data_IF_736458453590
#
_entry.id   IF_736458453590
#
_cell.length_a   1.000
_cell.length_b   1.000
_cell.length_c   1.000
_cell.angle_alpha   90.00
_cell.angle_beta   90.00
_cell.angle_gamma   90.00
#
_symmetry.space_group_name_H-M   'P 1'
#
loop_
_entity.id
_entity.type
_entity.pdbx_description
1 polymer ?
#
# COMPACT_ATOMS: atom_id res chain seq x y z
N UNK A 1 -62.08 12.29 -47.20
CA UNK A 1 -63.35 11.15 -46.86
C UNK A 1 -62.66 9.85 -47.17
N UNK A 2 -62.85 9.05 -46.22
CA UNK A 2 -62.75 9.05 -44.94
C UNK A 2 -61.69 8.62 -44.31
N UNK A 3 -61.08 9.14 -42.65
CA UNK A 3 -61.60 9.02 -41.53
C UNK A 3 -61.81 7.50 -40.91
N UNK A 4 -60.69 7.07 -39.77
CA UNK A 4 -60.54 5.87 -39.30
C UNK A 4 -59.33 5.80 -38.41
N UNK A 5 -59.38 6.60 -36.95
CA UNK A 5 -59.18 5.42 -35.56
C UNK A 5 -57.43 5.86 -35.41
N UNK A 6 -57.34 6.25 -34.57
CA UNK A 6 -57.77 6.40 -33.00
C UNK A 6 -56.35 5.59 -32.46
N UNK A 7 -55.97 5.93 -31.84
CA UNK A 7 -55.38 5.65 -29.85
C UNK A 7 -54.71 3.94 -29.37
N UNK A 8 -53.62 4.00 -29.28
CA UNK A 8 -53.08 3.21 -28.41
C UNK A 8 -51.35 3.24 -28.48
N UNK A 9 -50.33 3.65 -27.53
CA UNK A 9 -50.27 3.25 -26.27
C UNK A 9 -49.05 4.22 -26.25
N UNK A 10 -49.91 4.94 -24.61
CA UNK A 10 -48.83 5.64 -24.05
C UNK A 10 -48.80 4.42 -22.91
N UNK A 11 -47.72 3.60 -22.77
CA UNK A 11 -47.55 2.82 -21.80
C UNK A 11 -46.17 2.27 -22.08
N UNK A 12 -45.36 2.33 -21.31
CA UNK A 12 -44.00 1.65 -21.23
C UNK A 12 -42.89 2.55 -20.59
N UNK A 13 -42.37 3.28 -20.15
CA UNK A 13 -41.12 3.68 -19.86
C UNK A 13 -41.06 3.85 -18.20
N UNK A 14 -41.07 2.92 -17.73
CA UNK A 14 -40.61 2.79 -16.79
C UNK A 14 -40.77 1.54 -16.17
N UNK A 15 -39.61 0.94 -15.91
CA UNK A 15 -38.77 0.03 -14.94
C UNK A 15 -37.21 -0.49 -15.77
N UNK A 16 -36.42 0.57 -14.72
CA UNK A 16 -35.20 0.05 -14.83
C UNK A 16 -34.06 0.84 -14.24
N UNK A 17 -34.73 1.23 -12.84
CA UNK A 17 -34.04 2.19 -11.79
C UNK A 17 -33.80 -0.13 -10.90
N UNK A 18 -32.27 0.04 -11.36
CA UNK A 18 -31.46 -0.93 -10.80
C UNK A 18 -31.32 -0.01 -9.74
N UNK A 19 -32.11 -0.52 -8.03
CA UNK A 19 -31.31 -0.39 -6.96
C UNK A 19 -30.22 -0.75 -7.16
N UNK A 20 -29.15 0.03 -6.47
CA UNK A 20 -27.92 0.01 -6.34
C UNK A 20 -27.57 -0.85 -4.85
N UNK A 21 -28.47 -2.44 -4.53
CA UNK A 21 -27.69 -2.94 -3.17
C UNK A 21 -26.82 -2.48 -2.85
N UNK A 22 -26.20 -1.86 -1.70
CA UNK A 22 -25.14 -1.36 -1.16
C UNK A 22 -25.26 -2.29 -0.47
N UNK A 23 -23.71 -3.16 -0.58
CA UNK A 23 -23.38 -4.44 -0.42
C UNK A 23 -23.29 -4.04 1.17
N UNK A 24 -23.27 -5.03 1.93
CA UNK A 24 -23.08 -5.30 3.23
C UNK A 24 -21.73 -4.29 3.96
N UNK A 25 -21.17 -3.34 4.10
CA UNK A 25 -20.12 -3.04 5.68
C UNK A 25 -19.97 -4.85 6.40
N UNK A 26 -18.71 -4.94 5.22
CA UNK A 26 -18.20 -6.65 6.81
C UNK A 26 -17.83 -5.70 8.03
N UNK A 27 -18.96 -6.43 8.80
CA UNK A 27 -18.95 -6.07 10.03
C UNK A 27 -17.56 -6.15 10.25
N UNK A 28 -16.54 -5.61 11.47
CA UNK A 28 -15.47 -6.34 11.47
C UNK A 28 -15.36 -7.32 12.59
N UNK A 29 -15.04 -8.10 12.06
CA UNK A 29 -14.86 -9.55 13.09
C UNK A 29 -14.27 -8.93 14.69
N UNK A 30 -15.80 -9.04 14.76
CA UNK A 30 -14.72 -9.03 16.96
C UNK A 30 -14.68 -10.71 16.92
N UNK A 31 -13.58 -10.80 17.04
CA UNK A 31 -12.50 -11.24 17.84
C UNK A 31 -12.61 -11.73 19.08
N UNK A 32 -14.26 -12.67 19.09
CA UNK A 32 -14.77 -12.95 20.45
C UNK A 32 -13.54 -14.49 20.89
N UNK A 33 -12.10 -13.67 21.92
CA UNK A 33 -11.37 -14.63 22.68
C UNK A 33 -11.99 -14.76 23.52
N UNK A 34 -12.67 -15.61 24.13
CA UNK A 34 -12.57 -16.65 25.42
C UNK A 34 -11.73 -16.33 25.99
N UNK A 35 -11.66 -16.09 27.34
CA UNK A 35 -10.26 -15.87 28.00
C UNK A 35 -10.06 -17.29 28.28
N UNK A 36 -9.20 -17.86 27.86
CA UNK A 36 -9.20 -19.41 28.44
C UNK A 36 -7.39 -19.34 28.47
N UNK A 37 -6.99 -19.28 29.75
CA UNK A 37 -4.97 -19.70 30.26
C UNK A 37 -4.12 -18.80 29.16
N UNK A 38 -4.43 -17.89 29.05
CA UNK A 38 -2.94 -17.11 28.62
C UNK A 38 -2.27 -16.89 29.95
N UNK A 39 -1.21 -17.57 30.16
CA UNK A 39 -0.57 -17.42 31.63
C UNK A 39 0.42 -16.17 31.25
N UNK A 40 0.17 -15.68 32.35
CA UNK A 40 1.12 -13.30 32.22
C UNK A 40 2.04 -14.16 31.96
N UNK A 41 3.12 -15.46 31.90
CA UNK A 41 4.59 -15.41 31.26
C UNK A 41 4.71 -15.44 30.15
N UNK A 42 3.47 -14.85 29.27
CA UNK A 42 3.42 -15.32 27.82
C UNK A 42 3.70 -13.89 27.01
N UNK A 43 3.24 -12.91 27.92
CA UNK A 43 2.95 -11.70 26.99
C UNK A 43 4.16 -10.94 27.46
N UNK A 44 5.23 -10.10 26.69
CA UNK A 44 6.13 -9.67 26.19
C UNK A 44 6.33 -8.21 27.02
N UNK A 45 7.30 -7.60 27.30
CA UNK A 45 7.54 -6.20 27.60
C UNK A 45 7.94 -5.20 26.62
N UNK A 46 7.12 -4.38 25.74
CA UNK A 46 8.03 -3.42 25.09
C UNK A 46 7.48 -2.25 25.19
N UNK A 47 8.03 -1.07 24.76
CA UNK A 47 7.95 0.21 24.61
C UNK A 47 7.35 0.50 23.26
N UNK A 48 6.45 1.26 22.72
CA UNK A 48 6.32 2.25 21.59
C UNK A 48 6.34 3.49 21.39
N UNK A 49 7.65 3.57 20.99
CA UNK A 49 8.38 5.16 21.20
C UNK A 49 8.64 5.70 19.71
N UNK A 50 7.42 6.82 19.65
CA UNK A 50 7.25 7.74 18.12
C UNK A 50 8.54 8.24 17.83
N UNK A 51 8.83 8.17 16.39
CA UNK A 51 9.85 8.40 15.79
C UNK A 51 9.58 10.09 15.76
N UNK A 52 10.98 10.92 15.27
CA UNK A 52 11.22 12.10 14.97
C UNK A 52 10.55 12.19 13.76
N UNK A 53 9.54 12.78 13.62
CA UNK A 53 8.97 13.25 12.17
C UNK A 53 7.32 13.30 12.46
N UNK A 54 6.86 13.26 11.09
CA UNK A 54 5.26 13.21 10.86
C UNK A 54 4.62 11.77 10.96
N UNK A 55 5.34 10.87 11.24
CA UNK A 55 4.85 9.18 11.00
C UNK A 55 6.17 8.76 11.32
N UNK A 56 5.53 7.02 12.52
CA UNK A 56 6.38 6.11 12.28
C UNK A 56 6.23 5.97 14.25
N UNK A 57 6.74 4.69 14.82
CA UNK A 57 7.25 4.58 15.56
C UNK A 57 8.10 3.40 15.98
N UNK A 58 9.08 3.39 16.72
CA UNK A 58 10.22 2.27 16.92
C UNK A 58 8.90 1.35 18.04
N UNK A 59 9.31 -0.04 17.67
CA UNK A 59 8.62 -0.99 18.89
C UNK A 59 9.85 -1.82 19.48
N UNK A 60 10.20 -1.66 21.07
CA UNK A 60 11.49 -1.94 21.10
C UNK A 60 11.21 -2.83 22.68
N UNK A 61 11.85 -4.23 22.25
CA UNK A 61 11.84 -5.26 22.97
C UNK A 61 10.96 -6.31 23.19
N UNK A 62 10.12 -6.31 21.77
CA UNK A 62 9.64 -6.92 21.44
C UNK A 62 10.64 -7.89 20.39
N UNK A 63 10.19 -9.52 20.42
CA UNK A 63 10.91 -10.23 19.91
C UNK A 63 9.81 -11.18 19.50
N UNK A 64 10.04 -11.30 17.75
CA UNK A 64 9.45 -11.63 16.93
C UNK A 64 9.73 -13.10 16.29
N UNK A 65 10.76 -13.49 16.87
CA UNK A 65 11.13 -14.80 17.01
C UNK A 65 10.43 -15.88 17.72
N UNK A 66 9.81 -15.35 18.72
CA UNK A 66 8.44 -16.02 19.20
C UNK A 66 6.97 -15.80 18.77
N UNK A 67 6.42 -16.52 19.47
CA UNK A 67 4.78 -16.40 19.03
C UNK A 67 4.06 -15.25 19.89
N UNK A 68 3.20 -14.00 19.11
CA UNK A 68 2.95 -12.95 19.81
C UNK A 68 1.66 -13.63 20.44
N UNK A 69 1.26 -13.25 21.90
CA UNK A 69 0.19 -13.18 23.09
C UNK A 69 -0.58 -12.93 22.08
N UNK A 70 -2.28 -12.77 22.44
CA UNK A 70 -3.15 -11.57 21.51
C UNK A 70 -2.88 -10.70 22.45
N UNK A 71 -2.98 -9.94 23.32
CA UNK A 71 -2.26 -8.77 24.15
C UNK A 71 -1.32 -8.17 23.38
N UNK A 72 -0.33 -8.72 23.36
CA UNK A 72 0.77 -7.99 22.54
C UNK A 72 0.47 -7.66 20.59
N UNK A 73 -0.04 -8.58 20.11
CA UNK A 73 -0.51 -8.66 18.81
C UNK A 73 -1.65 -6.75 18.97
N UNK A 74 -2.70 -7.50 19.85
CA UNK A 74 -3.40 -6.02 20.30
C UNK A 74 -2.44 -4.48 20.46
N UNK A 75 -1.25 -4.71 20.93
CA UNK A 75 -0.98 -4.01 21.64
C UNK A 75 -0.15 -3.28 19.90
N UNK A 76 0.42 -4.11 19.63
CA UNK A 76 1.50 -4.07 17.98
C UNK A 76 0.11 -3.10 17.31
N UNK A 77 -1.31 -4.00 16.35
CA UNK A 77 -2.14 -3.38 15.95
C UNK A 77 -2.54 -2.19 16.31
N UNK A 78 -2.47 -1.61 17.70
CA UNK A 78 -2.93 -0.35 18.01
C UNK A 78 -2.00 0.83 17.95
N UNK A 79 -0.56 0.58 18.03
CA UNK A 79 0.26 1.37 17.36
C UNK A 79 0.32 1.26 16.43
N UNK A 80 0.08 0.24 15.24
CA UNK A 80 0.21 0.61 13.81
C UNK A 80 -0.69 1.91 13.54
N UNK A 81 -1.72 1.14 14.01
CA UNK A 81 -3.25 2.53 13.76
C UNK A 81 -3.08 3.73 13.96
N UNK A 82 -2.03 4.11 15.54
CA UNK A 82 -1.93 5.33 15.79
C UNK A 82 -0.77 5.92 14.47
N UNK A 83 0.50 5.22 14.65
CA UNK A 83 1.68 5.87 14.22
C UNK A 83 1.95 5.60 12.90
N UNK A 84 1.12 4.57 11.96
CA UNK A 84 1.19 3.81 10.11
C UNK A 84 2.43 3.58 9.96
N UNK A 85 3.44 3.24 10.69
CA UNK A 85 4.72 2.92 10.14
C UNK A 85 5.13 2.16 11.98
N UNK A 86 5.44 1.40 12.06
CA UNK A 86 6.64 0.43 12.77
C UNK A 86 7.57 -0.04 12.30
N UNK A 87 8.93 0.05 13.35
CA UNK A 87 10.08 -0.23 12.93
C UNK A 87 9.97 -0.87 14.60
N UNK A 88 10.43 -2.09 13.77
CA UNK A 88 11.00 -3.59 14.66
C UNK A 88 12.98 -3.35 14.27
N UNK A 89 13.83 -3.48 15.10
CA UNK A 89 15.26 -3.46 15.50
C UNK A 89 15.41 -4.47 15.54
N UNK A 90 16.45 -5.05 15.26
CA UNK A 90 17.20 -6.70 15.00
C UNK A 90 16.32 -7.91 14.99
N UNK A 91 15.94 -7.83 14.58
CA UNK A 91 14.74 -8.91 14.17
C UNK A 91 14.95 -10.04 13.43
N UNK A 92 15.67 -11.04 14.49
CA UNK A 92 16.68 -12.38 13.25
C UNK A 92 15.59 -13.05 12.88
N UNK A 93 14.03 -12.93 12.45
CA UNK A 93 13.54 -14.10 12.27
C UNK A 93 13.51 -14.76 11.07
N UNK A 94 13.10 -15.85 10.69
CA UNK A 94 12.90 -16.55 9.88
C UNK A 94 12.08 -16.21 8.38
N UNK A 95 12.70 -16.72 7.34
CA UNK A 95 10.95 -16.10 5.99
C UNK A 95 9.35 -16.58 6.62
N UNK A 96 9.44 -17.75 7.32
CA UNK A 96 8.57 -18.36 7.91
C UNK A 96 7.50 -17.54 9.26
N UNK A 97 8.88 -17.08 10.06
CA UNK A 97 8.25 -16.26 11.04
C UNK A 97 7.49 -14.96 10.37
N UNK A 98 8.57 -14.40 9.39
CA UNK A 98 8.00 -12.81 8.99
C UNK A 98 6.70 -13.25 7.80
N UNK A 99 6.30 -14.32 7.45
CA UNK A 99 5.54 -14.96 7.10
C UNK A 99 3.78 -14.28 7.87
N UNK A 100 4.15 -15.65 9.49
CA UNK A 100 3.58 -16.01 10.34
C UNK A 100 2.90 -14.75 10.66
N UNK A 101 4.34 -13.33 11.26
CA UNK A 101 3.35 -12.10 11.75
C UNK A 101 2.88 -11.40 10.60
N UNK A 102 3.06 -11.45 9.32
CA UNK A 102 2.46 -10.93 8.61
C UNK A 102 0.92 -11.06 8.22
N UNK A 103 0.37 -12.34 8.27
CA UNK A 103 -0.86 -13.27 8.21
C UNK A 103 -1.70 -12.77 9.54
N UNK A 104 -0.93 -11.78 10.46
CA UNK A 104 -1.69 -11.75 11.93
C UNK A 104 -2.38 -10.58 11.81
N UNK A 105 -2.36 -9.34 10.14
CA UNK A 105 -3.09 -8.12 10.05
C UNK A 105 -3.68 -8.41 8.54
N UNK A 106 -3.70 -9.61 7.92
CA UNK A 106 -4.84 -10.01 7.23
C UNK A 106 -3.99 -11.25 6.32
N UNK A 107 -4.74 -11.53 5.19
CA UNK A 107 -4.62 -12.51 3.74
C UNK A 107 -3.50 -11.98 3.63
N UNK A 108 -2.03 -12.72 2.67
CA UNK A 108 -1.01 -12.41 1.91
C UNK A 108 -1.43 -11.99 0.52
N UNK A 109 -0.59 -11.26 0.22
CA UNK A 109 -0.91 -10.92 -1.03
C UNK A 109 0.62 -11.77 -2.44
N UNK A 110 0.07 -12.39 -3.17
CA UNK A 110 1.29 -12.99 -4.24
C UNK A 110 1.54 -12.04 -5.26
N UNK A 111 2.43 -11.47 -5.30
CA UNK A 111 3.06 -10.62 -6.48
C UNK A 111 3.10 -11.22 -7.84
N UNK A 112 2.59 -10.62 -8.87
CA UNK A 112 2.62 -10.94 -10.42
C UNK A 112 3.94 -11.17 -10.75
N UNK A 113 5.19 -11.01 -10.81
CA UNK A 113 6.37 -11.21 -10.69
C UNK A 113 7.15 -12.33 -10.04
N UNK A 114 6.55 -13.59 -10.18
CA UNK A 114 7.19 -14.92 -9.79
C UNK A 114 8.19 -15.00 -9.33
N UNK A 115 9.25 -14.73 -10.46
CA UNK A 115 10.68 -14.88 -10.66
C UNK A 115 11.39 -14.09 -9.47
N UNK A 116 10.92 -12.91 -8.97
CA UNK A 116 11.42 -13.17 -7.56
C UNK A 116 11.13 -13.35 -6.50
N UNK A 117 10.01 -14.42 -6.06
CA UNK A 117 9.95 -14.73 -4.90
C UNK A 117 10.57 -15.22 -4.51
N UNK A 118 10.56 -15.59 -3.05
CA UNK A 118 11.76 -16.08 -2.49
C UNK A 118 11.41 -18.07 -2.48
N UNK A 119 12.41 -19.02 -2.59
CA UNK A 119 12.16 -20.02 -3.10
C UNK A 119 11.80 -21.10 -1.92
N UNK A 120 10.52 -21.70 -1.69
CA UNK A 120 9.73 -22.08 -0.96
C UNK A 120 8.60 -21.35 -0.23
N UNK A 121 8.97 -19.63 -0.11
CA UNK A 121 8.16 -18.72 0.12
C UNK A 121 7.41 -18.00 -0.75
N UNK A 122 6.42 -18.36 -1.71
CA UNK A 122 5.68 -17.34 -2.67
C UNK A 122 5.44 -16.37 -2.02
N UNK A 123 4.78 -16.02 -0.83
CA UNK A 123 4.73 -15.10 -0.19
C UNK A 123 5.42 -13.59 0.22
N UNK A 124 6.94 -13.91 -0.14
CA UNK A 124 7.87 -12.86 -0.18
C UNK A 124 8.61 -12.97 -1.23
N UNK A 125 8.66 -11.88 -1.29
CA UNK A 125 8.96 -11.01 -2.86
C UNK A 125 10.16 -10.39 -2.59
N UNK A 126 11.52 -11.05 -3.07
CA UNK A 126 12.81 -10.19 -2.76
C UNK A 126 13.00 -9.17 -3.45
N UNK A 127 13.42 -7.65 -2.78
CA UNK A 127 13.79 -6.52 -3.61
C UNK A 127 15.39 -6.47 -2.97
N UNK A 128 15.86 -6.44 -4.61
CA UNK A 128 17.19 -6.32 -4.48
C UNK A 128 17.67 -6.05 -5.60
N UNK A 129 19.19 -5.09 -5.67
CA UNK A 129 19.62 -4.80 -6.90
C UNK A 129 20.71 -5.79 -7.13
N UNK A 130 20.77 -6.56 -7.02
CA UNK A 130 22.12 -7.86 -6.77
C UNK A 130 22.00 -8.70 -8.10
N UNK A 131 22.78 -8.83 -8.37
CA UNK A 131 22.74 -9.86 -9.66
C UNK A 131 23.75 -10.48 -9.65
N UNK A 132 23.22 -12.23 -9.67
CA UNK A 132 24.12 -13.33 -9.39
C UNK A 132 24.36 -14.10 -10.91
N UNK A 133 24.87 -14.31 -11.20
CA UNK A 133 25.92 -15.62 -12.51
C UNK A 133 24.79 -14.59 -13.62
N UNK A 134 25.09 -13.58 -13.68
CA UNK A 134 24.40 -12.24 -14.70
C UNK A 134 22.31 -12.56 -14.81
N UNK A 135 21.99 -12.88 -13.65
CA UNK A 135 20.52 -12.74 -13.30
C UNK A 135 20.36 -11.69 -12.40
N UNK A 136 18.78 -11.01 -12.15
CA UNK A 136 18.61 -10.37 -11.23
C UNK A 136 18.17 -11.46 -10.06
N UNK A 137 18.68 -11.42 -8.50
CA UNK A 137 17.88 -12.43 -7.94
C UNK A 137 16.67 -11.43 -7.14
N UNK A 138 16.60 -10.52 -7.71
CA UNK A 138 15.24 -9.97 -6.90
C UNK A 138 14.67 -8.40 -7.88
N UNK A 139 13.37 -7.98 -7.26
CA UNK A 139 13.40 -6.86 -8.57
C UNK A 139 14.07 -5.39 -7.67
N UNK A 140 15.17 -4.94 -8.23
CA UNK A 140 16.09 -3.95 -8.17
C UNK A 140 15.86 -2.38 -8.44
N UNK A 141 14.36 -2.10 -9.17
CA UNK A 141 13.73 -0.67 -9.45
C UNK A 141 12.79 -0.80 -8.23
N UNK A 142 12.36 -1.55 -7.80
CA UNK A 142 11.24 -1.43 -6.75
C UNK A 142 11.16 -0.67 -6.34
N UNK A 143 10.19 1.15 -6.30
CA UNK A 143 9.70 1.61 -5.27
C UNK A 143 10.71 3.31 -5.73
N UNK A 144 11.53 3.06 -6.76
CA UNK A 144 12.07 4.88 -7.32
C UNK A 144 11.11 5.55 -7.68
N UNK A 145 9.97 5.84 -7.45
CA UNK A 145 9.04 6.80 -7.08
C UNK A 145 8.09 6.68 -6.20
N UNK A 146 7.49 7.75 -5.88
CA UNK A 146 5.81 7.70 -4.86
C UNK A 146 5.21 6.82 -5.07
N UNK A 147 4.94 5.75 -4.58
CA UNK A 147 3.93 5.37 -4.30
C UNK A 147 3.09 4.69 -3.16
N UNK A 148 1.63 4.30 -3.10
CA UNK A 148 1.37 3.45 -2.38
C UNK A 148 1.50 2.01 -2.68
N UNK A 149 1.73 0.73 -2.25
CA UNK A 149 1.66 -0.87 -2.68
C UNK A 149 0.25 -1.29 -3.69
N UNK A 150 0.51 -1.66 -4.63
CA UNK A 150 -0.76 -2.13 -5.27
C UNK A 150 -1.99 -1.43 -4.91
N UNK A 151 -1.88 0.13 -5.35
CA UNK A 151 -2.92 1.20 -5.32
C UNK A 151 -3.75 0.53 -6.81
N UNK A 152 -3.13 -0.51 -7.86
CA UNK A 152 -3.57 -0.35 -9.30
C UNK A 152 -4.35 -1.88 -9.10
N UNK A 153 -4.74 -2.12 -7.75
CA UNK A 153 -6.01 -3.15 -7.98
C UNK A 153 -7.24 -2.74 -7.36
N UNK A 154 -8.16 -3.31 -7.54
CA UNK A 154 -9.44 -3.06 -6.67
C UNK A 154 -9.58 -3.16 -5.36
N UNK A 155 -8.44 -4.84 -4.76
CA UNK A 155 -8.18 -4.64 -3.51
C UNK A 155 -6.72 -4.01 -3.18
N UNK A 156 -5.86 -2.56 -2.71
CA UNK A 156 -5.01 -2.42 -2.60
C UNK A 156 -4.49 -2.97 -1.58
N UNK A 157 -2.85 -2.99 -1.17
CA UNK A 157 -2.37 -3.11 -0.40
C UNK A 157 -3.15 -2.44 1.17
N UNK A 158 -3.30 -3.48 2.44
CA UNK A 158 -3.31 -2.95 3.74
C UNK A 158 -1.97 -2.24 4.15
N UNK A 159 -1.10 -3.04 3.84
CA UNK A 159 0.17 -3.23 4.71
C UNK A 159 1.45 -3.75 4.03
N UNK A 160 2.64 -3.42 4.00
CA UNK A 160 3.57 -3.94 3.57
C UNK A 160 4.88 -4.45 4.63
N UNK A 161 5.57 -5.26 4.78
CA UNK A 161 6.25 -5.21 6.04
C UNK A 161 7.58 -5.71 4.85
N UNK A 162 8.86 -5.11 5.20
CA UNK A 162 9.90 -5.02 4.49
C UNK A 162 11.06 -5.54 5.75
N UNK A 163 11.82 -6.72 5.71
CA UNK A 163 13.15 -7.29 6.21
C UNK A 163 14.36 -7.06 5.82
N UNK A 164 15.02 -6.75 6.39
CA UNK A 164 16.68 -5.90 6.06
C UNK A 164 17.38 -7.25 5.89
N UNK A 165 17.61 -8.03 4.87
CA UNK A 165 18.86 -9.33 4.69
C UNK A 165 20.33 -8.69 4.64
N UNK A 166 20.38 -7.69 3.39
CA UNK A 166 21.70 -7.06 3.23
C UNK A 166 21.36 -5.76 2.78
N UNK A 167 22.46 -5.18 3.59
CA UNK A 167 22.16 -3.59 3.17
C UNK A 167 23.29 -2.58 2.33
N UNK A 168 23.40 -1.45 2.30
CA UNK A 168 24.95 -1.09 1.57
C UNK A 168 25.43 -0.28 2.64
N UNK A 169 26.79 0.20 2.75
CA UNK A 169 27.34 0.97 3.68
C UNK A 169 26.82 2.44 3.46
N UNK A 170 26.29 3.16 2.29
CA UNK A 170 25.76 4.19 2.28
C UNK A 170 24.16 4.42 1.22
N UNK A 171 23.32 5.18 1.26
CA UNK A 171 22.14 4.65 0.38
C UNK A 171 21.26 3.93 1.26
N UNK A 172 20.53 3.47 0.28
CA UNK A 172 19.30 2.03 0.78
C UNK A 172 17.98 3.32 1.35
N UNK A 173 18.49 4.40 1.79
CA UNK A 173 17.15 4.74 2.87
C UNK A 173 15.69 4.32 2.19
N UNK A 174 14.46 4.68 2.89
CA UNK A 174 13.36 4.30 3.05
C UNK A 174 12.52 6.09 3.02
N UNK A 175 11.83 6.31 1.80
CA UNK A 175 11.15 7.63 2.75
C UNK A 175 9.90 7.23 2.58
N UNK A 176 9.50 7.73 3.63
CA UNK A 176 7.49 7.72 3.77
C UNK A 176 6.54 8.99 3.97
N UNK A 177 5.82 9.56 3.25
CA UNK A 177 4.94 10.59 2.98
C UNK A 177 3.24 10.25 4.18
N UNK A 178 3.30 11.30 5.13
CA UNK A 178 2.01 10.96 5.76
C UNK A 178 0.78 11.06 4.80
N UNK A 179 0.19 10.63 3.98
CA UNK A 179 -1.14 11.37 3.82
C UNK A 179 -2.30 11.48 4.47
N UNK A 180 -2.22 11.43 5.57
CA UNK A 180 -3.47 11.97 6.49
C UNK A 180 -2.98 13.51 6.69
N UNK A 181 -1.64 13.51 6.98
CA UNK A 181 -1.64 14.92 6.96
C UNK A 181 -1.19 15.84 5.95
N UNK A 182 -1.11 15.19 4.31
CA UNK A 182 -1.16 15.52 3.15
C UNK A 182 -2.57 16.11 3.03
N UNK A 183 -3.78 15.48 3.98
CA UNK A 183 -4.92 15.98 3.26
C UNK A 183 -5.14 16.86 4.26
N UNK A 184 -5.00 17.03 5.72
CA UNK A 184 -4.94 18.00 6.45
C UNK A 184 -4.69 19.50 5.93
N UNK A 185 -3.30 19.24 5.51
CA UNK A 185 -2.94 20.46 5.22
C UNK A 185 -3.13 21.24 3.99
N UNK A 186 -3.42 20.40 2.74
CA UNK A 186 -4.41 21.25 1.96
C UNK A 186 -4.86 22.27 1.59
N UNK A 187 -4.41 23.48 0.42
CA UNK A 187 -5.27 24.41 0.52
C UNK A 187 -6.25 24.41 0.31
N UNK A 188 -7.44 25.07 0.58
CA UNK A 188 -8.74 25.26 0.46
C UNK A 188 -9.23 24.69 -1.42
N UNK A 189 -8.13 25.32 -2.03
CA UNK A 189 -8.88 25.44 -3.38
C UNK A 189 -8.40 24.01 -3.83
N UNK A 190 -7.30 23.59 -3.53
CA UNK A 190 -6.75 21.85 -3.69
C UNK A 190 -7.86 21.26 -3.28
N UNK A 191 -8.35 21.47 -2.10
CA UNK A 191 -9.49 20.57 -1.05
C UNK A 191 -10.59 20.69 -1.59
N UNK A 192 -11.24 21.70 -2.45
CA UNK A 192 -12.39 22.02 -3.18
C UNK A 192 -12.50 20.94 -4.44
N UNK A 193 -11.21 21.04 -5.02
CA UNK A 193 -11.23 20.69 -6.67
C UNK A 193 -11.52 19.36 -6.56
N UNK A 194 -10.58 18.23 -5.33
CA UNK A 194 -10.76 16.89 -5.33
C UNK A 194 -12.55 16.71 -4.69
N UNK A 195 -13.31 17.45 -4.32
CA UNK A 195 -14.33 16.88 -3.49
C UNK A 195 -15.23 15.62 -4.37
N UNK A 196 -14.98 14.46 -3.83
CA UNK A 196 -16.34 13.62 -4.43
C UNK A 196 -15.36 13.28 -5.99
N UNK A 197 -13.94 13.55 -6.56
CA UNK A 197 -13.05 13.32 -7.37
C UNK A 197 -12.68 11.55 -7.40
N UNK A 198 -12.30 10.71 -7.87
CA UNK A 198 -12.03 9.88 -8.10
C UNK A 198 -10.77 9.70 -9.36
N UNK A 199 -9.62 8.95 -9.39
CA UNK A 199 -8.45 8.94 -9.72
C UNK A 199 -8.29 7.36 -10.58
N UNK A 200 -7.98 7.56 -11.84
CA UNK A 200 -7.24 6.28 -12.42
C UNK A 200 -5.95 5.55 -11.48
N UNK A 201 -6.08 4.31 -11.46
CA UNK A 201 -4.32 3.70 -11.25
C UNK A 201 -4.03 3.10 -11.90
N UNK A 202 -2.55 2.75 -12.70
CA UNK A 202 -2.28 2.06 -13.56
C UNK A 202 -1.48 1.47 -13.46
N UNK A 203 -0.98 0.24 -13.02
CA UNK A 203 0.38 -0.82 -13.24
C UNK A 203 1.25 -0.36 -14.61
N UNK A 204 0.24 -1.00 -15.64
CA UNK A 204 1.10 -1.11 -17.49
C UNK A 204 1.41 0.45 -17.52
N UNK A 205 1.21 1.77 -16.82
CA UNK A 205 1.25 3.17 -17.81
C UNK A 205 3.07 2.88 -16.67
N UNK A 206 3.07 2.85 -15.16
CA UNK A 206 4.15 3.21 -15.00
C UNK A 206 5.31 1.66 -15.40
N UNK A 207 4.85 0.31 -15.36
CA UNK A 207 5.95 -0.44 -16.35
C UNK A 207 6.21 -0.10 -17.36
N UNK A 208 5.62 0.53 -18.15
CA UNK A 208 5.96 1.10 -19.61
C UNK A 208 6.97 2.70 -19.65
N UNK A 209 6.51 3.53 -18.13
CA UNK A 209 7.35 4.38 -18.31
C UNK A 209 8.86 3.85 -18.14
N UNK A 210 8.74 2.81 -17.03
CA UNK A 210 10.48 2.48 -16.58
C UNK A 210 11.19 1.35 -17.77
N UNK A 211 10.46 0.91 -18.51
CA UNK A 211 10.86 0.30 -19.72
C UNK A 211 11.38 1.45 -20.41
N UNK A 212 10.86 2.26 -20.70
CA UNK A 212 11.52 3.62 -21.59
C UNK A 212 12.38 3.97 -21.00
N UNK A 213 12.59 4.28 -19.89
CA UNK A 213 13.59 4.61 -19.17
C UNK A 213 15.06 3.87 -19.07
N UNK A 214 14.94 2.66 -19.87
CA UNK A 214 15.95 1.77 -19.67
C UNK A 214 16.32 0.49 -18.10
N UNK A 215 15.13 0.60 -17.10
CA UNK A 215 15.00 0.08 -16.32
C UNK A 215 15.00 -1.70 -17.16
N UNK A 216 15.66 -2.88 -16.40
CA UNK A 216 15.79 -4.09 -16.90
C UNK A 216 14.12 -4.43 -16.50
N UNK A 217 13.47 -4.77 -17.30
CA UNK A 217 12.04 -5.16 -16.96
C UNK A 217 11.68 -6.44 -18.40
N UNK A 218 10.96 -7.87 -17.11
CA UNK A 218 10.80 -8.63 -18.46
C UNK A 218 9.23 -8.09 -19.08
N UNK A 219 9.22 -8.72 -20.44
CA UNK A 219 7.89 -8.25 -21.02
C UNK A 219 6.80 -9.13 -20.10
N UNK A 220 5.93 -8.27 -19.51
CA UNK A 220 4.48 -9.31 -18.87
C UNK A 220 4.19 -10.04 -19.94
N UNK A 221 3.34 -11.15 -19.56
CA UNK A 221 2.82 -12.53 -20.17
C UNK A 221 1.12 -11.95 -20.07
N UNK A 222 0.40 -12.31 -20.96
CA UNK A 222 -1.03 -11.99 -21.35
C UNK A 222 -1.94 -11.99 -20.26
N UNK A 223 -1.26 -13.22 -19.38
CA UNK A 223 -1.77 -13.34 -18.40
C UNK A 223 -1.49 -12.00 -17.34
N UNK A 224 -0.54 -12.37 -16.83
CA UNK A 224 -0.19 -11.05 -15.71
C UNK A 224 -0.48 -9.84 -16.50
N UNK A 225 -0.46 -9.10 -17.45
CA UNK A 225 -1.28 -8.39 -17.76
C UNK A 225 -2.79 -8.25 -17.79
N UNK A 226 -3.85 -9.53 -17.76
CA UNK A 226 -4.86 -9.41 -17.39
C UNK A 226 -5.51 -9.33 -15.82
N UNK A 227 -4.24 -9.48 -14.73
CA UNK A 227 -3.99 -9.69 -13.57
C UNK A 227 -4.22 -8.07 -13.21
N UNK A 228 -3.41 -7.10 -13.91
CA UNK A 228 -3.15 -5.84 -13.72
C UNK A 228 -4.06 -4.66 -14.51
N UNK A 229 -4.91 -4.75 -14.38
CA UNK A 229 -6.06 -3.61 -14.71
C UNK A 229 -6.34 -2.42 -14.37
N UNK A 230 -6.30 -1.10 -15.31
CA UNK A 230 -6.59 -0.47 -14.51
C UNK A 230 -7.95 -0.17 -13.44
N UNK A 231 -7.78 0.29 -12.47
CA UNK A 231 -9.15 0.61 -11.32
C UNK A 231 -9.13 2.09 -11.24
N UNK A 232 -10.25 2.16 -10.72
CA UNK A 232 -10.42 3.78 -10.52
C UNK A 232 -11.15 3.59 -8.93
N UNK A 233 -10.17 4.46 -8.12
CA UNK A 233 -9.85 4.79 -6.68
C UNK A 233 -10.44 6.09 -6.50
N UNK A 234 -11.29 6.49 -4.99
CA UNK A 234 -11.83 7.58 -4.67
C UNK A 234 -10.16 8.49 -4.69
N UNK A 235 -9.71 9.70 -4.87
CA UNK A 235 -8.93 11.13 -4.82
C UNK A 235 -8.46 10.58 -3.38
N UNK A 236 -9.49 10.95 -2.84
CA UNK A 236 -9.42 11.13 -0.97
C UNK A 236 -10.40 9.69 -0.69
N UNK A 237 -8.98 9.22 0.06
CA UNK A 237 -10.04 7.58 0.55
C UNK A 237 -10.47 7.56 2.40
N UNK A 238 -10.98 7.33 3.32
CA UNK A 238 -11.12 6.89 4.60
C UNK A 238 -10.54 6.03 4.62
N UNK A 239 -9.57 6.28 6.10
CA UNK A 239 -9.58 4.61 6.57
C UNK A 239 -10.38 4.35 7.21
N UNK A 240 -10.24 2.64 7.25
CA UNK A 240 -11.69 2.05 7.40
C UNK A 240 -11.49 1.84 9.10
N UNK A 241 -10.42 1.84 9.93
CA UNK A 241 -10.15 1.18 11.21
C UNK A 241 -10.22 3.14 11.97
N UNK A 242 -9.52 3.85 11.68
CA UNK A 242 -9.42 5.17 12.46
C UNK A 242 -9.93 5.98 11.83
N UNK A 243 -11.20 6.38 10.64
CA UNK A 243 -12.16 6.80 10.46
C UNK A 243 -11.19 8.14 9.55
N UNK A 244 -10.05 8.43 9.50
CA UNK A 244 -9.44 9.38 9.03
C UNK A 244 -9.32 9.48 7.51
N UNK A 245 -9.05 10.82 6.92
CA UNK A 245 -9.32 10.91 5.47
C UNK A 245 -7.63 10.66 5.30
N UNK A 246 -7.03 10.69 3.95
CA UNK A 246 -5.66 10.16 3.59
C UNK A 246 -6.00 10.28 2.20
N UNK A 247 -5.35 11.03 1.39
CA UNK A 247 -4.77 11.35 -0.08
C UNK A 247 -4.77 9.98 -0.51
N UNK A 248 -5.52 9.58 -1.68
CA UNK A 248 -5.37 8.54 -2.32
C UNK A 248 -4.63 8.71 -3.74
N UNK A 249 -3.34 9.44 -4.01
CA UNK A 249 -2.85 9.45 -5.39
C UNK A 249 -1.48 9.38 -5.71
N UNK A 250 -0.71 9.06 -6.21
CA UNK A 250 0.47 8.84 -6.22
C UNK A 250 1.30 9.01 -7.71
N UNK A 251 2.28 9.98 -8.03
CA UNK A 251 3.06 9.70 -8.64
C UNK A 251 3.36 8.18 -9.59
N UNK A 252 3.48 7.68 -8.78
CA UNK A 252 3.73 5.58 -9.75
C UNK A 252 2.58 5.24 -10.30
N UNK A 253 1.27 5.56 -9.50
CA UNK A 253 0.28 4.72 -10.46
C UNK A 253 -1.00 5.54 -10.98
N UNK A 254 -0.92 6.76 -10.04
CA UNK A 254 -2.21 7.70 -10.45
C UNK A 254 -1.90 8.48 -11.85
N UNK A 255 -3.12 8.08 -12.74
CA UNK A 255 -2.57 8.36 -14.40
C UNK A 255 -3.59 9.51 -14.41
N UNK A 256 -4.71 9.44 -14.43
CA UNK A 256 -5.25 10.70 -14.64
C UNK A 256 -6.68 11.15 -13.48
N UNK A 257 -7.68 11.78 -13.29
CA UNK A 257 -8.81 12.31 -12.88
C UNK A 257 -9.91 12.08 -13.87
N UNK A 258 -10.73 11.48 -13.10
CA UNK A 258 -12.05 10.92 -14.05
C UNK A 258 -13.24 11.89 -14.56
N UNK A 259 -13.60 12.08 -15.45
CA UNK A 259 -14.25 13.61 -15.73
C UNK A 259 -13.44 15.06 -15.63
N UNK A 260 -12.06 14.52 -15.76
CA UNK A 260 -11.31 15.93 -16.25
C UNK A 260 -10.81 16.56 -17.80
N UNK A 261 -10.67 17.14 -18.20
CA UNK A 261 -10.01 17.21 -19.61
C UNK A 261 -8.23 16.63 -18.86
N UNK A 262 -7.57 16.41 -20.56
CA UNK A 262 -6.12 15.66 -19.91
C UNK A 262 -5.46 16.63 -19.16
N UNK A 263 -5.40 17.75 -20.01
CA UNK A 263 -4.41 18.88 -19.61
C UNK A 263 -5.27 19.43 -17.75
N UNK A 264 -5.99 19.30 -17.48
CA UNK A 264 -6.42 19.69 -16.54
C UNK A 264 -6.47 18.53 -15.39
N UNK A 265 -6.37 17.85 -15.39
CA UNK A 265 -5.80 16.59 -14.52
C UNK A 265 -4.83 16.23 -14.35
N UNK A 266 -4.12 16.56 -15.51
CA UNK A 266 -2.60 16.52 -14.83
C UNK A 266 -2.08 17.79 -14.04
N UNK A 267 -2.45 18.77 -14.40
CA UNK A 267 -2.41 20.07 -13.42
C UNK A 267 -2.50 19.89 -11.97
N UNK A 268 -3.93 19.35 -12.11
CA UNK A 268 -4.28 19.12 -11.04
C UNK A 268 -3.49 17.70 -10.35
N UNK A 269 -3.46 16.81 -10.59
CA UNK A 269 -2.01 15.88 -9.91
C UNK A 269 -1.48 16.22 -9.78
N UNK A 270 -0.16 17.24 -10.67
CA UNK A 270 1.08 17.36 -10.33
C UNK A 270 1.33 18.17 -9.13
N UNK A 271 -0.11 19.33 -8.85
CA UNK A 271 -0.15 19.85 -7.59
C UNK A 271 -0.05 19.27 -6.58
N UNK A 272 -1.01 17.78 -6.30
CA UNK A 272 -1.52 16.70 -5.37
C UNK A 272 0.12 15.99 -5.25
N UNK A 273 0.67 15.87 -6.17
CA UNK A 273 1.85 15.24 -6.06
C UNK A 273 3.05 15.92 -4.97
N UNK A 274 3.08 17.08 -5.54
CA UNK A 274 3.65 18.14 -4.84
C UNK A 274 3.71 18.37 -3.53
N UNK A 275 2.32 18.53 -3.04
CA UNK A 275 1.83 18.73 -2.04
C UNK A 275 2.17 17.27 -0.97
N UNK A 276 1.81 16.16 -1.49
CA UNK A 276 1.90 14.96 -0.73
C UNK A 276 3.25 14.70 -0.60
N UNK A 277 4.25 15.38 -1.12
CA UNK A 277 6.21 15.13 -0.69
C UNK A 277 6.62 16.19 -0.16
N UNK A 278 6.09 17.16 0.46
CA UNK A 278 6.28 18.12 1.22
C UNK A 278 7.31 18.05 2.25
N UNK A 279 8.41 18.43 2.79
CA UNK A 279 9.29 17.95 3.45
C UNK A 279 8.81 17.89 5.14
N UNK A 280 7.47 18.71 5.26
CA UNK A 280 6.94 18.37 6.52
C UNK A 280 6.11 16.88 6.47
N UNK A 281 5.94 16.38 5.30
CA UNK A 281 5.46 15.33 5.73
C UNK A 281 6.24 14.05 5.87
N UNK A 282 7.33 14.17 5.45
CA UNK A 282 8.23 13.17 5.33
C UNK A 282 8.60 12.90 6.43
N UNK A 283 8.75 11.06 6.41
CA UNK A 283 10.14 10.45 7.61
C UNK A 283 10.69 9.88 6.35
N UNK A 284 11.94 10.01 7.07
CA UNK A 284 13.16 9.38 5.92
C UNK A 284 13.37 8.15 6.98
N UNK A 285 13.11 6.79 6.79
CA UNK A 285 13.82 5.50 7.50
C UNK A 285 15.36 5.48 7.26
N UNK A 286 16.20 5.32 7.95
CA UNK A 286 17.78 4.71 7.69
C UNK A 286 17.70 3.27 8.30
N UNK A 287 17.74 2.19 7.25
CA UNK A 287 18.28 0.77 7.87
C UNK A 287 19.09 0.48 8.66
N UNK A 288 18.76 -0.26 9.58
CA UNK A 288 19.59 -0.92 10.18
C UNK A 288 19.36 -2.43 9.96
N UNK A 289 20.46 -3.11 10.22
CA UNK A 289 20.65 -5.01 9.72
C UNK A 289 19.75 -5.43 10.92
N UNK A 290 19.08 -6.24 10.26
CA UNK A 290 17.47 -6.98 10.63
C UNK A 290 16.67 -6.26 10.82
N UNK A 291 16.51 -4.84 10.32
CA UNK A 291 15.26 -4.28 10.62
C UNK A 291 14.41 -4.60 9.98
N UNK A 292 12.57 -4.70 10.68
CA UNK A 292 11.24 -5.05 9.90
C UNK A 292 10.82 -3.94 10.34
N UNK A 293 10.40 -3.24 8.97
CA UNK A 293 9.63 -2.29 8.91
C UNK A 293 8.08 -2.74 8.39
N UNK A 294 7.02 -2.29 9.13
CA UNK A 294 5.62 -2.40 8.63
C UNK A 294 5.03 -0.86 8.27
N UNK A 295 4.50 -0.72 7.21
CA UNK A 295 3.28 0.47 7.26
C UNK A 295 2.30 0.08 5.99
N UNK A 296 1.46 1.43 6.53
CA UNK A 296 0.08 1.63 6.59
C UNK A 296 -0.07 2.02 5.04
N UNK A 297 -0.65 1.31 3.39
CA UNK A 297 -0.02 1.39 2.70
C UNK A 297 -2.12 2.37 2.23
N UNK A 298 -2.57 2.79 2.94
CA UNK A 298 -3.93 3.02 3.41
C UNK A 298 -4.16 4.63 3.88
N UNK A 299 -2.88 4.69 4.54
CA UNK A 299 -2.11 6.22 5.14
C UNK A 299 -0.71 6.49 4.46
N UNK A 300 -0.09 6.16 4.01
CA UNK A 300 1.13 6.15 3.21
C UNK A 300 1.84 6.32 1.92
N UNK A 301 2.04 7.04 1.71
CA UNK A 301 3.13 6.59 0.00
C UNK A 301 4.79 6.29 0.29
N UNK A 302 4.81 5.76 -0.49
CA UNK A 302 7.11 5.72 -0.12
C UNK A 302 7.62 5.72 -1.31
N UNK A 303 8.98 6.00 -0.92
CA UNK A 303 10.09 6.11 -1.90
C UNK A 303 11.29 5.18 -2.03
N UNK A 304 11.79 4.33 -2.63
CA UNK A 304 13.30 3.74 -2.37
C UNK A 304 14.06 5.33 -2.64
N UNK A 305 15.11 5.44 -1.59
CA UNK A 305 16.02 6.56 -1.92
C UNK A 305 17.36 6.25 -2.36
N UNK A 306 17.26 5.29 -3.38
CA UNK A 306 18.32 4.71 -4.42
C UNK A 306 19.21 4.01 -3.14
N UNK A 307 20.18 2.93 -3.99
CA UNK A 307 21.36 2.46 -3.75
C UNK A 307 22.31 2.51 -4.72
N UNK A 308 23.68 3.03 -4.18
CA UNK A 308 24.53 2.82 -5.35
C UNK A 308 24.92 1.21 -5.74
N UNK A 309 25.33 1.58 -7.04
CA UNK A 309 25.20 0.54 -8.05
C UNK A 309 25.82 -0.62 -7.78
N UNK A 310 27.53 0.00 -6.97
CA UNK A 310 28.62 -0.98 -6.81
C UNK A 310 28.07 -2.08 -5.08
N UNK A 311 27.43 -1.44 -4.59
CA UNK A 311 26.55 -1.93 -3.13
C UNK A 311 25.73 -3.04 -3.09
N UNK A 312 25.73 -3.54 -2.57
CA UNK A 312 24.64 -4.66 -2.26
C UNK A 312 23.22 -4.44 -1.23
N UNK A 313 22.10 -4.70 -1.73
CA UNK A 313 21.28 -4.51 -1.05
C UNK A 313 20.21 -5.37 -0.88
N UNK A 314 19.36 -6.73 -0.48
CA UNK A 314 18.38 -7.60 -0.24
C UNK A 314 17.44 -6.98 0.63
N UNK A 315 16.26 -7.28 0.70
CA UNK A 315 15.05 -7.30 1.87
C UNK A 315 14.31 -8.03 0.94
N UNK A 316 13.60 -8.49 1.95
CA UNK A 316 12.57 -9.81 2.11
C UNK A 316 10.96 -9.00 2.11
N UNK A 317 9.68 -8.99 1.24
CA UNK A 317 8.87 -7.88 1.65
C UNK A 317 7.27 -8.98 1.48
N UNK A 318 6.87 -8.97 2.40
CA UNK A 318 5.03 -9.45 2.65
C UNK A 318 4.15 -7.97 2.42
N UNK A 319 3.64 -8.40 1.57
CA UNK A 319 2.10 -7.69 1.51
C UNK A 319 0.80 -8.26 1.87
N UNK A 320 -0.01 -7.65 2.64
CA UNK A 320 -1.35 -7.80 3.33
C UNK A 320 -2.56 -7.24 2.36
N UNK A 321 -3.46 -8.38 2.07
CA UNK A 321 -4.54 -8.13 0.94
C UNK A 321 -5.09 -6.39 1.82
N UNK A 322 -5.79 -5.83 1.30
CA UNK A 322 -6.60 -4.47 1.85
C UNK A 322 -7.91 -4.44 1.58
N UNK A 323 -8.69 -3.40 1.13
CA UNK A 323 -9.97 -3.32 1.48
C UNK A 323 -10.33 -2.21 0.26
N UNK A 324 -11.44 -2.33 -0.46
CA UNK A 324 -11.81 -0.94 -1.52
C UNK A 324 -11.66 -0.08 -1.13
N UNK A 325 -10.98 0.75 -1.73
CA UNK A 325 -11.19 2.48 -1.16
C UNK A 325 -12.41 3.20 -1.04
N UNK A 326 -12.97 4.01 0.05
CA UNK A 326 -14.16 4.37 -0.60
C UNK A 326 -14.14 6.05 0.61
#
# INVERSE_FOLDING_TARGET
MPQGETERSMSQSNALRREVDAAPARQAQQFDVQPSDVHQSDVQQFEVRPLPGPVGAEIIGLDLTRELAPADFSRVHQAHLDHHLLVFRDQRITPQQHIDFSRRFGPLMIHVLHQFHLAGHPEILTVSNIVEDGKPIGLGDAGKYWHSDISYKELPSLGSLLHAQELPSEGGDTLFANMHLAYDTLPAALRNAIVGKRAVHSYLAQYGQLQKEGNWRPNLSAQQIAQVQEVVHPVVRTHPENGRRALFVSEGFTTRIVGLPEDESRALLDELFAHSVRAEHIYRHRWQPHDLVFWDNRSLIHLAGGTPDHLRRKLYRTTIEGDVPF
#
